data_IF_659744553095
#
_entry.id   IF_659744553095
#
_cell.length_a   1.000
_cell.length_b   1.000
_cell.length_c   1.000
_cell.angle_alpha   90.00
_cell.angle_beta   90.00
_cell.angle_gamma   90.00
#
_symmetry.space_group_name_H-M   'P 1'
#
loop_
_entity.id
_entity.type
_entity.pdbx_description
1 polymer ?
#
# COMPACT_ATOMS: atom_id res chain seq x y z
N UNK A 1 -54.20 -47.88 -29.69
CA UNK A 1 -53.30 -47.27 -28.49
C UNK A 1 -51.71 -47.21 -29.10
N UNK A 2 -51.04 -45.91 -29.16
CA UNK A 2 -49.77 -45.87 -29.36
C UNK A 2 -49.47 -44.94 -28.27
N UNK A 3 -48.14 -45.73 -26.89
CA UNK A 3 -47.78 -44.98 -25.93
C UNK A 3 -46.04 -44.02 -26.75
N UNK A 4 -46.08 -42.82 -26.41
CA UNK A 4 -44.68 -42.09 -26.93
C UNK A 4 -44.27 -41.70 -25.57
N UNK A 5 -43.20 -42.74 -24.62
CA UNK A 5 -42.22 -42.14 -24.01
C UNK A 5 -41.27 -41.34 -24.43
N UNK A 6 -41.14 -39.73 -23.69
CA UNK A 6 -40.88 -38.63 -23.91
C UNK A 6 -39.52 -39.59 -22.46
N UNK A 7 -38.15 -39.17 -23.20
CA UNK A 7 -37.06 -39.50 -21.99
C UNK A 7 -36.53 -38.13 -22.04
N UNK A 8 -36.38 -37.34 -20.73
CA UNK A 8 -36.01 -36.37 -19.72
C UNK A 8 -34.67 -36.76 -19.59
N UNK A 9 -33.64 -36.02 -20.26
CA UNK A 9 -32.10 -36.12 -19.95
C UNK A 9 -31.49 -35.23 -19.12
N UNK A 10 -31.54 -35.39 -17.67
CA UNK A 10 -31.34 -34.26 -16.77
C UNK A 10 -29.53 -33.92 -16.83
N UNK A 11 -29.34 -32.77 -17.64
CA UNK A 11 -27.86 -32.85 -17.92
C UNK A 11 -27.31 -32.00 -16.47
N UNK A 12 -26.65 -32.33 -15.61
CA UNK A 12 -26.07 -31.49 -14.25
C UNK A 12 -25.09 -31.19 -14.76
N UNK A 13 -24.67 -29.55 -15.00
CA UNK A 13 -23.90 -28.85 -15.45
C UNK A 13 -22.76 -28.59 -13.81
N UNK A 14 -21.78 -29.18 -14.16
CA UNK A 14 -20.89 -28.82 -13.04
C UNK A 14 -19.63 -27.97 -13.48
N UNK A 15 -20.10 -26.47 -13.12
CA UNK A 15 -19.37 -25.76 -12.65
C UNK A 15 -18.25 -25.98 -11.99
N UNK A 16 -16.76 -25.80 -12.16
CA UNK A 16 -15.47 -25.78 -11.82
C UNK A 16 -15.88 -24.93 -10.67
N UNK A 17 -15.30 -25.08 -9.46
CA UNK A 17 -14.94 -24.92 -8.66
C UNK A 17 -13.90 -24.27 -8.48
N UNK A 18 -13.15 -23.57 -8.96
CA UNK A 18 -11.58 -22.81 -8.75
C UNK A 18 -11.66 -22.67 -7.17
N UNK A 19 -10.97 -23.64 -6.96
CA UNK A 19 -10.46 -23.56 -5.11
C UNK A 19 -8.81 -22.78 -5.59
N UNK A 20 -9.64 -21.66 -5.55
CA UNK A 20 -8.50 -20.49 -4.82
C UNK A 20 -7.15 -20.94 -3.68
N UNK A 21 -6.51 -21.70 -4.01
CA UNK A 21 -5.34 -22.33 -3.04
C UNK A 21 -5.19 -20.87 -1.79
N UNK A 22 -6.04 -20.81 -1.18
CA UNK A 22 -5.42 -19.62 0.01
C UNK A 22 -4.37 -19.44 0.01
N UNK A 23 -3.73 -18.51 -0.18
CA UNK A 23 -2.32 -18.10 0.25
C UNK A 23 -1.95 -18.32 1.53
N UNK A 24 -1.45 -18.99 1.91
CA UNK A 24 -1.07 -19.48 3.49
C UNK A 24 -0.57 -17.94 4.40
N UNK A 25 -1.24 -17.79 5.66
CA UNK A 25 -1.20 -16.34 5.57
C UNK A 25 -0.22 -16.39 6.83
N UNK A 26 0.24 -15.33 6.82
CA UNK A 26 1.43 -14.97 7.59
C UNK A 26 1.14 -14.92 9.14
N UNK A 27 2.02 -15.57 9.98
CA UNK A 27 1.78 -16.08 11.20
C UNK A 27 1.90 -14.72 12.12
N UNK A 28 1.15 -14.88 13.21
CA UNK A 28 1.22 -14.24 14.59
C UNK A 28 3.00 -13.54 14.78
N UNK A 29 3.66 -14.85 14.59
CA UNK A 29 5.20 -15.46 15.09
C UNK A 29 6.18 -14.80 14.12
N UNK A 30 5.66 -15.25 13.05
CA UNK A 30 6.21 -14.57 11.97
C UNK A 30 6.49 -13.14 11.99
N UNK A 31 5.17 -12.54 12.36
CA UNK A 31 5.54 -10.86 11.83
C UNK A 31 6.36 -10.40 13.63
N UNK A 32 5.70 -11.18 14.44
CA UNK A 32 6.61 -10.60 15.96
C UNK A 32 8.15 -10.96 15.79
N UNK A 33 8.42 -12.05 15.05
CA UNK A 33 9.79 -12.02 14.60
C UNK A 33 10.50 -10.82 13.66
N UNK A 34 9.71 -10.55 12.38
CA UNK A 34 10.26 -9.62 12.00
C UNK A 34 9.89 -8.03 12.07
N UNK A 35 9.43 -7.85 13.38
CA UNK A 35 8.91 -6.48 14.06
C UNK A 35 9.94 -6.24 15.02
N UNK A 36 10.85 -7.36 16.13
CA UNK A 36 11.87 -7.68 16.76
C UNK A 36 12.88 -7.32 16.27
N UNK A 37 12.99 -7.47 14.64
CA UNK A 37 13.85 -7.92 13.98
C UNK A 37 15.16 -6.43 13.99
N UNK A 38 16.38 -7.16 14.12
CA UNK A 38 17.59 -6.11 14.80
C UNK A 38 18.36 -5.33 13.64
N UNK A 39 17.62 -5.85 12.57
CA UNK A 39 18.29 -5.35 11.53
C UNK A 39 17.13 -4.11 11.00
N UNK A 40 15.82 -3.79 11.55
CA UNK A 40 15.03 -2.96 11.80
C UNK A 40 16.02 -1.63 11.74
N UNK A 41 15.73 -0.09 11.39
CA UNK A 41 16.12 1.13 12.08
C UNK A 41 14.81 0.99 13.48
N UNK A 42 15.99 1.60 14.48
CA UNK A 42 15.30 2.07 15.84
C UNK A 42 14.67 3.17 15.65
N UNK A 43 14.81 4.33 14.39
CA UNK A 43 13.67 5.36 14.21
C UNK A 43 12.14 4.68 13.68
N UNK A 44 12.69 4.16 13.08
CA UNK A 44 11.42 3.04 12.66
C UNK A 44 10.56 2.15 12.60
N UNK A 45 11.49 1.56 13.82
CA UNK A 45 10.60 0.30 14.77
C UNK A 45 9.83 1.57 16.07
N UNK A 46 10.55 2.47 16.47
CA UNK A 46 9.70 3.39 17.06
C UNK A 46 8.12 3.69 16.55
N UNK A 47 8.16 3.88 15.82
CA UNK A 47 7.12 4.27 14.92
C UNK A 47 5.54 3.22 14.57
N UNK A 48 6.02 1.84 15.27
CA UNK A 48 5.19 0.80 14.93
C UNK A 48 4.01 0.48 15.58
N UNK A 49 4.23 1.43 16.65
CA UNK A 49 2.50 2.14 17.74
C UNK A 49 1.78 2.79 17.24
N UNK A 50 2.42 3.73 15.90
CA UNK A 50 1.29 4.53 15.55
C UNK A 50 1.19 3.95 13.97
N UNK A 51 1.98 2.99 13.36
CA UNK A 51 2.21 2.66 12.09
C UNK A 51 1.19 0.77 11.90
N UNK A 52 1.17 0.34 13.09
CA UNK A 52 0.28 -0.81 13.36
C UNK A 52 0.41 -1.80 11.78
N UNK A 53 1.86 -2.31 11.41
CA UNK A 53 2.31 -3.00 10.50
C UNK A 53 1.46 -4.37 10.24
N UNK A 54 1.51 -4.99 11.35
CA UNK A 54 1.02 -6.45 11.74
C UNK A 54 -0.54 -5.89 11.14
N UNK A 55 -1.52 -5.17 11.58
CA UNK A 55 -2.74 -5.33 11.90
C UNK A 55 -2.68 -4.41 10.47
N UNK A 56 -2.06 -3.50 9.70
CA UNK A 56 -2.33 -3.26 8.45
C UNK A 56 -1.94 -3.83 7.26
N UNK A 57 -0.47 -5.03 7.39
CA UNK A 57 -0.70 -5.68 6.32
C UNK A 57 -2.18 -6.85 6.45
N UNK A 58 -2.61 -7.51 7.88
CA UNK A 58 -3.13 -8.44 7.86
C UNK A 58 -4.50 -8.00 7.17
N UNK A 59 -4.59 -6.78 7.37
CA UNK A 59 -6.26 -6.01 6.55
C UNK A 59 -5.77 -6.07 5.35
N UNK A 60 -4.65 -5.87 4.65
CA UNK A 60 -4.83 -5.91 3.03
C UNK A 60 -4.62 -7.26 2.58
N UNK A 61 -4.42 -8.14 3.59
CA UNK A 61 -4.48 -9.96 3.17
C UNK A 61 -3.48 -10.46 3.06
N UNK A 62 -2.09 -9.61 3.38
CA UNK A 62 -0.62 -10.02 2.74
C UNK A 62 -0.59 -11.77 3.47
N UNK A 63 -0.01 -12.16 2.16
CA UNK A 63 0.25 -14.12 2.20
C UNK A 63 1.59 -14.14 1.79
N UNK A 64 1.93 -15.04 2.50
CA UNK A 64 3.29 -15.50 2.64
C UNK A 64 4.06 -15.80 1.35
N UNK A 65 3.36 -16.11 0.22
CA UNK A 65 3.45 -16.68 -1.23
C UNK A 65 3.17 -15.59 -2.32
N UNK A 66 2.56 -14.20 -2.10
CA UNK A 66 2.29 -13.69 -2.40
C UNK A 66 3.61 -12.78 -4.08
N UNK A 67 3.00 -11.95 -4.68
CA UNK A 67 4.18 -11.12 -5.21
C UNK A 67 3.52 -9.94 -5.04
N UNK A 68 4.54 -9.17 -4.00
CA UNK A 68 3.89 -7.91 -3.95
C UNK A 68 4.60 -6.39 -4.26
N UNK A 69 4.34 -5.47 -4.79
CA UNK A 69 4.94 -4.27 -4.77
C UNK A 69 4.61 -3.26 -4.07
N UNK A 70 5.09 -2.81 -3.40
CA UNK A 70 5.39 -1.46 -2.58
C UNK A 70 6.01 -0.68 -3.14
N UNK A 71 4.76 0.09 -3.54
CA UNK A 71 5.10 1.75 -4.44
C UNK A 71 5.82 2.56 -3.21
N UNK A 72 7.17 3.37 -4.41
CA UNK A 72 7.63 4.49 -3.04
C UNK A 72 8.09 4.33 -1.94
N UNK A 73 8.79 3.33 -1.63
CA UNK A 73 8.78 2.31 -0.20
C UNK A 73 10.09 4.09 0.64
N UNK A 74 10.21 5.12 -0.07
CA UNK A 74 11.13 6.57 0.61
C UNK A 74 12.30 5.67 1.33
N UNK A 75 13.13 5.58 2.58
CA UNK A 75 13.49 4.87 3.28
C UNK A 75 13.39 3.68 3.82
N UNK A 76 12.61 2.84 3.36
CA UNK A 76 11.86 1.83 3.01
C UNK A 76 11.78 1.11 4.29
N UNK A 77 10.63 1.57 5.25
CA UNK A 77 10.34 1.94 6.39
C UNK A 77 9.19 -0.02 6.29
N UNK A 78 9.10 -0.07 5.14
CA UNK A 78 7.88 -1.08 4.98
C UNK A 78 9.12 -2.48 4.43
N UNK A 79 9.56 -2.38 3.58
CA UNK A 79 10.59 -2.67 3.45
C UNK A 79 11.46 -3.80 4.40
N UNK A 80 11.84 -2.86 5.38
CA UNK A 80 12.21 -3.82 6.51
C UNK A 80 11.35 -4.68 7.21
N UNK A 81 9.84 -4.98 6.56
CA UNK A 81 9.23 -5.88 7.37
C UNK A 81 8.80 -6.83 5.83
N UNK A 82 8.61 -6.25 5.19
CA UNK A 82 7.46 -7.00 3.53
C UNK A 82 9.01 -7.93 2.81
N UNK A 83 10.07 -7.31 2.88
CA UNK A 83 11.37 -8.10 2.29
C UNK A 83 11.76 -9.71 3.20
N UNK A 84 11.86 -9.13 4.45
CA UNK A 84 11.75 -10.42 5.33
C UNK A 84 10.74 -11.61 4.95
N UNK A 85 9.25 -11.20 5.48
CA UNK A 85 8.25 -11.77 5.20
C UNK A 85 7.52 -13.13 3.72
N UNK A 86 8.53 -12.22 2.47
CA UNK A 86 8.29 -12.74 1.52
C UNK A 86 9.64 -13.80 1.37
N UNK A 87 10.43 -13.44 1.82
CA UNK A 87 11.94 -13.81 1.31
C UNK A 87 11.85 -15.55 0.91
N UNK A 88 11.09 -16.46 1.52
CA UNK A 88 11.39 -17.35 1.41
C UNK A 88 10.76 -17.76 0.57
N UNK A 89 8.84 -17.90 0.52
CA UNK A 89 8.29 -18.47 -0.79
C UNK A 89 7.16 -17.50 -1.32
N UNK A 90 7.54 -15.83 -1.09
CA UNK A 90 6.88 -14.48 -2.02
C UNK A 90 7.57 -14.33 -3.18
N UNK A 91 7.31 -12.97 -3.15
CA UNK A 91 8.39 -12.08 -4.08
C UNK A 91 8.17 -10.63 -3.72
N UNK A 92 9.16 -10.12 -3.07
CA UNK A 92 9.10 -8.69 -3.02
C UNK A 92 9.21 -7.81 -3.85
N UNK A 93 8.63 -6.58 -4.26
CA UNK A 93 9.41 -5.62 -5.26
C UNK A 93 9.10 -4.15 -4.65
N UNK A 94 10.49 -3.37 -4.52
CA UNK A 94 10.50 -1.66 -4.13
C UNK A 94 10.17 -0.91 -5.36
N UNK A 95 8.70 -0.52 -6.06
CA UNK A 95 9.08 0.28 -6.87
C UNK A 95 9.03 1.06 -6.79
N UNK A 96 10.19 1.97 -7.10
CA UNK A 96 10.84 3.42 -6.80
C UNK A 96 10.86 4.54 -8.01
N UNK A 97 10.50 5.94 -8.06
CA UNK A 97 10.40 6.69 -9.53
C UNK A 97 11.73 6.81 -9.76
N UNK A 98 12.12 6.88 -11.12
CA UNK A 98 13.44 6.54 -11.81
C UNK A 98 14.47 7.70 -11.47
N UNK A 99 15.68 7.91 -11.05
CA UNK A 99 16.49 8.43 -10.13
C UNK A 99 16.42 9.79 -11.50
N UNK A 100 16.32 9.69 -12.66
CA UNK A 100 16.06 11.03 -13.34
C UNK A 100 14.95 12.17 -13.24
N UNK A 101 13.87 11.43 -12.40
CA UNK A 101 12.78 11.94 -12.36
C UNK A 101 12.82 13.27 -11.33
N UNK A 102 13.65 13.69 -10.43
CA UNK A 102 13.92 14.34 -9.40
C UNK A 102 14.93 14.00 -8.48
N UNK A 103 15.97 15.13 -7.83
CA UNK A 103 16.60 14.78 -6.85
C UNK A 103 16.46 14.36 -6.08
N UNK A 104 15.07 13.95 -5.57
CA UNK A 104 14.27 13.63 -4.13
C UNK A 104 14.33 11.77 -4.29
N UNK A 105 13.70 11.46 -6.15
CA UNK A 105 13.73 10.42 -5.86
C UNK A 105 15.21 9.57 -6.04
N UNK A 106 16.21 10.23 -6.61
CA UNK A 106 17.32 9.43 -6.69
C UNK A 106 17.79 9.42 -5.85
N UNK A 107 17.88 10.31 -4.54
CA UNK A 107 18.44 10.23 -3.09
C UNK A 107 17.33 8.58 -2.32
N UNK A 108 16.07 8.96 -2.46
CA UNK A 108 15.36 8.27 -2.10
C UNK A 108 15.24 6.37 -2.61
N UNK A 109 16.18 6.48 -3.76
CA UNK A 109 16.78 5.26 -4.52
C UNK A 109 17.56 4.31 -4.39
N UNK A 110 18.84 5.38 -3.86
CA UNK A 110 20.29 5.59 -3.50
C UNK A 110 20.06 4.91 -1.93
N UNK A 111 19.35 5.43 -1.40
CA UNK A 111 19.33 4.99 0.29
C UNK A 111 18.77 3.82 0.01
N UNK A 112 17.53 3.18 -0.79
CA UNK A 112 16.97 2.29 -0.09
C UNK A 112 17.61 1.17 -0.50
N UNK A 113 18.59 1.26 -2.01
CA UNK A 113 19.24 0.06 -2.33
C UNK A 113 20.86 -0.44 -1.94
N UNK A 114 21.33 0.84 -1.03
CA UNK A 114 22.32 1.09 -0.10
C UNK A 114 22.16 0.06 1.00
N UNK A 115 20.76 0.29 1.70
CA UNK A 115 19.94 -0.74 2.63
C UNK A 115 19.72 -1.89 2.53
N UNK A 116 19.42 -2.31 0.90
CA UNK A 116 19.51 -3.66 0.78
C UNK A 116 20.55 -4.30 0.61
N UNK A 117 21.58 -3.41 0.25
CA UNK A 117 23.25 -4.14 0.17
C UNK A 117 24.08 -4.15 1.24
N UNK A 118 23.61 -3.60 2.18
CA UNK A 118 24.27 -3.43 3.25
C UNK A 118 23.69 -4.49 4.16
N UNK A 119 22.71 -5.30 3.84
CA UNK A 119 22.50 -7.14 4.65
C UNK A 119 21.64 -7.42 3.71
N UNK A 120 22.20 -8.04 3.11
CA UNK A 120 22.03 -9.12 1.59
C UNK A 120 21.21 -10.42 2.88
N UNK A 121 21.22 -10.72 3.93
CA UNK A 121 20.71 -12.43 4.37
C UNK A 121 19.01 -11.83 4.79
N UNK A 122 18.98 -10.73 4.33
CA UNK A 122 17.31 -10.00 4.58
C UNK A 122 16.40 -9.48 3.35
N UNK A 123 17.43 -8.93 2.62
CA UNK A 123 17.22 -7.95 1.12
C UNK A 123 17.79 -8.18 -0.12
N UNK A 124 18.75 -9.78 -0.02
CA UNK A 124 19.04 -10.16 -1.46
C UNK A 124 17.62 -10.92 -2.58
N UNK A 125 16.95 -11.24 -2.16
CA UNK A 125 16.06 -11.63 -2.75
C UNK A 125 14.85 -10.15 -3.17
N UNK A 126 15.21 -8.95 -2.47
CA UNK A 126 14.34 -7.86 -3.00
C UNK A 126 14.43 -7.26 -4.22
N UNK A 127 13.26 -6.96 -4.97
CA UNK A 127 13.83 -6.94 -6.47
C UNK A 127 13.30 -5.13 -6.37
N UNK A 128 14.38 -4.05 -7.13
CA UNK A 128 13.89 -2.84 -7.22
C UNK A 128 13.65 -2.44 -8.43
N UNK A 129 12.51 -1.94 -9.14
CA UNK A 129 11.89 -1.48 -10.24
C UNK A 129 11.97 0.03 -10.32
N UNK A 130 12.31 0.62 -11.56
CA UNK A 130 12.09 1.93 -11.55
C UNK A 130 10.98 2.32 -12.79
N UNK A 131 9.87 3.61 -11.81
CA UNK A 131 9.00 4.12 -13.28
C UNK A 131 9.22 5.36 -13.45
N UNK A 132 8.94 6.28 -14.32
CA UNK A 132 8.20 7.14 -14.67
C UNK A 132 7.22 7.84 -13.93
N UNK A 133 7.17 8.51 -13.43
CA UNK A 133 5.59 8.93 -12.33
C UNK A 133 4.92 9.32 -13.05
N UNK A 134 4.98 9.93 -14.60
CA UNK A 134 4.51 10.45 -15.44
C UNK A 134 3.58 9.17 -16.70
N UNK A 135 4.56 8.46 -16.72
CA UNK A 135 3.74 7.07 -17.32
C UNK A 135 4.49 5.73 -16.71
N UNK A 136 3.50 5.48 -15.38
CA UNK A 136 4.29 4.66 -14.63
C UNK A 136 3.99 2.73 -15.08
N UNK A 137 4.99 2.06 -15.08
CA UNK A 137 4.75 1.08 -15.05
C UNK A 137 5.57 0.06 -14.67
N UNK A 138 4.91 -0.62 -13.77
CA UNK A 138 5.10 -1.64 -12.19
C UNK A 138 5.74 -2.85 -12.12
N UNK A 139 5.62 -3.44 -13.85
CA UNK A 139 5.98 -4.88 -14.14
C UNK A 139 4.85 -4.87 -15.38
N UNK A 140 5.33 -6.34 -15.37
CA UNK A 140 4.21 -7.32 -16.75
C UNK A 140 2.66 -6.73 -16.02
N UNK A 141 1.52 -6.46 -17.31
CA UNK A 141 0.40 -6.78 -16.67
C UNK A 141 -0.56 -8.11 -16.25
N UNK A 142 -1.09 -8.06 -15.23
CA UNK A 142 -1.99 -9.41 -14.32
C UNK A 142 -0.15 -10.27 -13.87
N UNK A 143 0.87 -9.56 -13.00
CA UNK A 143 1.77 -10.20 -12.40
C UNK A 143 1.94 -10.01 -10.89
N UNK A 144 0.86 -9.02 -10.33
CA UNK A 144 1.40 -9.02 -8.87
C UNK A 144 -0.04 -9.54 -8.32
N UNK A 145 0.48 -10.11 -6.91
CA UNK A 145 -1.30 -10.83 -6.33
C UNK A 145 -1.11 -9.15 -5.10
N UNK A 146 -0.09 -8.59 -5.06
CA UNK A 146 -0.93 -7.33 -4.34
C UNK A 146 0.15 -6.02 -4.80
N UNK A 147 -0.84 -4.84 -4.82
CA UNK A 147 0.26 -3.33 -4.79
C UNK A 147 -0.25 -2.54 -3.42
N UNK A 148 0.68 -2.43 -2.88
CA UNK A 148 0.96 -1.70 -1.19
C UNK A 148 1.45 -0.10 -1.45
N UNK A 149 0.44 0.70 -1.13
CA UNK A 149 1.31 2.10 -0.79
C UNK A 149 0.78 2.41 0.14
N UNK A 150 1.99 3.51 0.98
CA UNK A 150 1.87 4.03 2.22
C UNK A 150 2.16 5.37 2.33
N UNK A 151 1.41 6.41 2.05
CA UNK A 151 1.41 7.88 2.46
C UNK A 151 2.08 8.33 1.41
N UNK A 152 1.56 7.99 -0.16
CA UNK A 152 1.69 8.65 -1.27
C UNK A 152 0.86 8.96 -2.27
N UNK A 153 -0.57 8.88 -1.69
CA UNK A 153 -1.35 9.08 -2.84
C UNK A 153 -1.52 10.88 -3.05
N UNK A 154 -1.36 11.57 -1.96
CA UNK A 154 -1.19 12.92 -1.74
C UNK A 154 -0.19 13.46 -3.19
N UNK A 155 0.96 13.17 -2.77
CA UNK A 155 2.07 12.95 -4.04
C UNK A 155 1.60 12.95 -5.43
N UNK A 156 0.82 12.13 -5.24
CA UNK A 156 0.11 12.18 -7.13
C UNK A 156 -0.52 13.18 -7.36
N UNK A 157 -1.44 13.10 -6.28
CA UNK A 157 -2.48 14.39 -6.93
C UNK A 157 -1.85 15.59 -6.91
N UNK A 158 -1.44 15.97 -5.73
CA UNK A 158 -0.29 17.42 -6.56
C UNK A 158 0.32 17.66 -7.36
N UNK A 159 1.03 16.71 -7.89
CA UNK A 159 1.40 16.03 -9.21
C UNK A 159 1.12 16.01 -10.19
N UNK A 160 -0.80 15.64 -10.26
CA UNK A 160 -1.29 15.39 -11.46
C UNK A 160 -0.72 14.21 -12.11
N UNK A 161 -0.72 13.08 -11.32
CA UNK A 161 -0.37 11.95 -11.66
C UNK A 161 -1.35 10.55 -10.89
N UNK A 162 -2.04 10.88 -10.24
CA UNK A 162 -3.04 9.31 -9.80
C UNK A 162 -3.60 9.12 -10.40
N UNK A 163 -4.31 9.66 -11.69
CA UNK A 163 -4.83 9.09 -12.68
C UNK A 163 -4.04 7.56 -13.41
N UNK A 164 -3.01 8.41 -14.04
CA UNK A 164 -1.94 7.18 -15.10
C UNK A 164 -1.61 6.54 -13.46
N UNK A 165 -1.23 6.60 -12.16
CA UNK A 165 -0.66 5.89 -11.34
C UNK A 165 -1.61 4.49 -11.03
N UNK A 166 -2.72 4.90 -10.62
CA UNK A 166 -4.23 4.12 -10.46
C UNK A 166 -4.47 3.43 -11.68
N UNK A 167 -4.17 3.88 -12.64
CA UNK A 167 -4.40 2.64 -13.81
C UNK A 167 -3.23 2.07 -13.86
N UNK A 168 -1.91 2.10 -13.75
CA UNK A 168 -0.70 1.36 -13.93
C UNK A 168 -1.13 0.18 -12.38
N UNK A 169 -1.29 0.21 -11.29
CA UNK A 169 -2.09 -0.47 -10.50
C UNK A 169 -2.66 -1.36 -11.05
N UNK A 170 -3.90 -1.02 -11.42
CA UNK A 170 -4.73 -1.98 -12.01
C UNK A 170 -4.29 -2.76 -13.13
N UNK A 171 -3.11 -2.43 -13.91
CA UNK A 171 -2.53 -2.88 -15.03
C UNK A 171 -1.98 -4.14 -14.23
N UNK A 172 -0.74 -4.04 -13.83
CA UNK A 172 -0.25 -4.78 -12.41
C UNK A 172 -0.79 -6.05 -12.14
N UNK A 173 -1.46 -5.58 -11.35
CA UNK A 173 -2.52 -6.66 -10.67
C UNK A 173 -3.15 -8.02 -11.48
N UNK A 174 -3.16 -8.60 -11.20
CA UNK A 174 -3.98 -10.11 -11.49
C UNK A 174 -5.39 -10.01 -10.88
N UNK A 175 -6.11 -10.47 -11.66
CA UNK A 175 -8.03 -10.79 -11.41
C UNK A 175 -7.74 -10.90 -9.70
N UNK A 176 -8.38 -10.28 -9.11
CA UNK A 176 -8.68 -11.03 -7.54
C UNK A 176 -7.40 -10.25 -6.71
N UNK A 177 -6.58 -9.64 -7.37
CA UNK A 177 -5.39 -9.02 -6.83
C UNK A 177 -5.90 -7.38 -5.86
N UNK A 178 -5.17 -7.46 -4.90
CA UNK A 178 -5.33 -6.59 -3.98
C UNK A 178 -4.47 -5.06 -4.27
N UNK A 179 -5.49 -4.13 -4.02
CA UNK A 179 -4.97 -2.57 -4.07
C UNK A 179 -5.16 -2.33 -2.36
N UNK A 180 -3.55 -2.36 -1.80
CA UNK A 180 -3.59 -1.38 -0.27
C UNK A 180 -3.36 -0.27 -0.16
N UNK A 181 -4.25 0.36 0.09
CA UNK A 181 -3.68 2.41 0.23
C UNK A 181 -3.80 2.83 1.68
N UNK A 182 -2.83 3.44 1.97
CA UNK A 182 -2.59 3.92 3.46
C UNK A 182 -2.64 5.39 3.17
N UNK A 183 -3.31 6.45 3.52
CA UNK A 183 -3.01 7.88 3.65
C UNK A 183 -3.82 8.53 4.57
N UNK A 184 -2.90 9.65 4.30
CA UNK A 184 -3.30 11.19 5.24
C UNK A 184 -5.36 11.49 5.06
N UNK A 185 -5.61 11.39 6.22
CA UNK A 185 -7.43 11.47 6.05
C UNK A 185 -7.59 12.70 5.98
N UNK A 186 -8.29 13.85 5.42
CA UNK A 186 -8.77 14.70 5.59
C UNK A 186 -10.21 14.85 6.20
N UNK A 187 -10.90 15.75 6.74
CA UNK A 187 -12.29 15.64 6.90
C UNK A 187 -13.08 15.72 6.18
N UNK A 188 -14.31 14.43 5.99
CA UNK A 188 -15.09 14.14 5.25
C UNK A 188 -15.93 16.02 4.79
N UNK A 189 -16.50 15.67 3.65
CA UNK A 189 -16.60 17.23 2.95
C UNK A 189 -15.21 18.16 2.56
N UNK A 190 -14.75 18.48 3.13
CA UNK A 190 -13.64 18.97 2.84
C UNK A 190 -13.24 19.48 1.97
N UNK A 191 -13.30 21.11 1.85
CA UNK A 191 -12.91 21.53 0.28
C UNK A 191 -11.66 21.11 0.16
N UNK A 192 -11.44 20.65 -1.25
CA UNK A 192 -10.25 20.43 -2.24
C UNK A 192 -9.07 21.49 -2.51
N UNK A 193 -10.03 22.22 -2.63
CA UNK A 193 -8.97 23.49 -2.81
C UNK A 193 -8.43 24.35 -1.64
N UNK A 194 -8.90 23.78 -0.49
CA UNK A 194 -8.59 24.36 1.19
C UNK A 194 -7.70 23.38 1.58
N UNK A 195 -7.54 22.11 0.84
CA UNK A 195 -6.68 20.89 1.29
C UNK A 195 -5.16 20.68 0.22
N UNK A 196 -5.38 21.27 -0.50
CA UNK A 196 -4.46 20.45 -1.90
C UNK A 196 -3.32 20.90 -0.88
N UNK A 197 -2.35 21.81 -0.67
CA UNK A 197 -1.22 21.71 -0.12
C UNK A 197 -0.90 21.42 1.38
N UNK A 198 -1.79 20.62 2.21
CA UNK A 198 -1.68 20.43 2.97
C UNK A 198 -1.50 18.87 3.08
N UNK A 199 -1.57 18.02 2.27
CA UNK A 199 -0.95 16.38 2.07
C UNK A 199 -1.89 15.57 2.80
N UNK A 200 -3.31 16.37 3.17
CA UNK A 200 -4.33 15.43 3.64
C UNK A 200 -5.70 15.30 2.24
N UNK A 201 -6.16 14.13 2.18
CA UNK A 201 -7.02 13.92 1.09
C UNK A 201 -8.29 13.29 1.67
N UNK A 202 -9.81 13.49 1.13
CA UNK A 202 -10.66 13.29 1.58
C UNK A 202 -10.36 11.51 1.35
N UNK A 203 -11.33 10.62 2.00
CA UNK A 203 -11.52 9.03 2.06
C UNK A 203 -12.25 8.87 0.09
N UNK A 204 -13.40 9.55 0.17
CA UNK A 204 -14.01 10.08 -1.25
C UNK A 204 -13.08 10.04 -2.40
N UNK A 205 -12.19 11.47 -2.10
CA UNK A 205 -11.54 11.29 -3.44
C UNK A 205 -10.38 10.12 -4.11
N UNK A 206 -9.95 9.29 -2.81
CA UNK A 206 -8.97 7.88 -3.15
C UNK A 206 -10.04 7.08 -3.54
N UNK A 207 -10.92 6.89 -3.10
CA UNK A 207 -12.21 5.67 -3.65
C UNK A 207 -12.32 5.99 -4.65
N UNK A 208 -12.61 7.49 -5.17
CA UNK A 208 -12.89 7.92 -6.70
C UNK A 208 -11.72 7.53 -7.61
N UNK A 209 -10.96 7.36 -7.60
CA UNK A 209 -9.26 7.53 -8.35
C UNK A 209 -9.21 5.65 -8.38
N UNK A 210 -9.71 5.24 -7.26
CA UNK A 210 -9.10 3.87 -7.70
C UNK A 210 -10.74 3.21 -8.11
N UNK A 211 -11.79 3.80 -7.87
CA UNK A 211 -13.27 3.18 -8.70
C UNK A 211 -13.16 3.19 -10.11
N UNK A 212 -12.53 4.68 -10.40
CA UNK A 212 -12.24 5.37 -12.15
C UNK A 212 -11.51 3.98 -12.46
N UNK A 213 -10.24 3.75 -12.26
CA UNK A 213 -9.44 3.07 -12.42
C UNK A 213 -10.28 1.23 -13.18
N UNK A 214 -10.72 0.91 -11.87
CA UNK A 214 -12.01 -0.48 -12.23
C UNK A 214 -11.47 -1.12 -11.23
N UNK A 215 -11.36 -0.42 -10.27
CA UNK A 215 -11.18 -1.42 -8.75
C UNK A 215 -12.84 -1.28 -8.19
N UNK A 216 -12.30 -1.86 -7.17
CA UNK A 216 -13.61 -1.99 -6.28
C UNK A 216 -13.34 -1.83 -4.41
N UNK A 217 -14.20 -0.73 -3.71
CA UNK A 217 -13.62 -0.97 -2.46
C UNK A 217 -14.48 -2.33 -2.06
N UNK A 218 -13.37 -3.04 -1.04
CA UNK A 218 -13.72 -4.31 -0.65
C UNK A 218 -13.65 -4.15 0.57
N UNK A 219 -12.89 -3.02 1.53
CA UNK A 219 -13.03 -3.23 3.15
C UNK A 219 -12.35 -1.57 3.29
N UNK A 220 -12.49 -1.05 4.74
CA UNK A 220 -11.85 0.40 5.19
C UNK A 220 -11.39 0.05 6.78
N UNK A 221 -10.39 0.41 7.22
CA UNK A 221 -10.04 0.03 8.36
C UNK A 221 -9.53 1.50 9.12
N UNK A 222 -10.02 1.47 10.37
CA UNK A 222 -9.83 2.59 11.53
C UNK A 222 -8.53 2.48 12.14
N UNK A 223 -7.41 1.19 11.60
CA UNK A 223 -6.57 0.47 12.12
C UNK A 223 -5.32 1.89 12.53
N UNK A 224 -5.15 2.93 11.57
CA UNK A 224 -4.56 4.03 11.36
C UNK A 224 -4.95 5.59 11.35
N UNK A 225 -6.01 5.49 12.20
CA UNK A 225 -6.91 7.00 12.74
C UNK A 225 -6.54 7.27 14.38
N UNK A 226 -6.50 8.35 13.85
CA UNK A 226 -6.12 9.13 14.98
C UNK A 226 -6.76 10.98 15.41
N UNK A 227 -7.92 9.90 16.26
CA UNK A 227 -8.26 11.63 16.75
C UNK A 227 -7.96 12.61 17.04
N UNK A 228 -6.87 12.67 17.85
CA UNK A 228 -5.74 13.71 18.09
C UNK A 228 -5.65 14.64 17.06
N UNK A 229 -5.61 14.25 15.59
CA UNK A 229 -5.27 14.91 14.50
C UNK A 229 -6.30 15.74 14.19
N UNK A 230 -6.60 16.86 14.21
CA UNK A 230 -7.45 17.76 14.14
C UNK A 230 -7.22 18.76 12.72
N UNK A 231 -6.28 18.34 11.90
CA UNK A 231 -5.90 18.48 10.18
C UNK A 231 -5.74 19.80 10.03
N UNK A 232 -5.96 21.12 10.68
CA UNK A 232 -5.94 22.42 10.62
C UNK A 232 -4.38 23.31 11.16
N UNK A 233 -3.40 22.41 10.40
CA UNK A 233 -2.17 23.06 10.89
C UNK A 233 -1.23 23.65 9.79
N UNK A 234 -0.47 25.12 9.98
CA UNK A 234 0.55 26.05 8.54
C UNK A 234 0.64 24.87 7.81
N UNK A 235 1.70 23.60 8.32
CA UNK A 235 2.30 23.24 7.37
C UNK A 235 1.81 21.70 6.87
N UNK A 236 0.67 21.81 6.83
CA UNK A 236 -0.05 20.76 6.78
C UNK A 236 -0.20 19.39 7.59
N UNK A 237 0.06 18.14 6.85
CA UNK A 237 0.24 16.92 7.76
C UNK A 237 1.85 16.96 7.90
N UNK A 238 2.82 17.59 7.01
CA UNK A 238 4.21 17.19 7.69
C UNK A 238 4.39 18.37 9.44
N UNK A 239 3.24 18.96 9.68
CA UNK A 239 3.46 19.94 11.07
C UNK A 239 3.62 18.78 11.84
N UNK A 240 2.90 17.32 11.71
CA UNK A 240 3.18 16.29 12.66
C UNK A 240 4.64 15.15 12.90
N UNK A 241 4.96 14.58 13.73
CA UNK A 241 5.85 13.51 13.43
C UNK A 241 5.65 12.85 11.77
N UNK A 242 6.63 11.95 11.30
CA UNK A 242 7.78 12.17 12.00
C UNK A 242 8.72 13.63 10.87
N UNK A 243 7.80 14.27 10.35
CA UNK A 243 8.56 15.28 9.74
C UNK A 243 8.88 16.73 10.37
N UNK A 244 7.61 16.41 11.41
CA UNK A 244 8.28 18.35 12.23
C UNK A 244 8.44 19.49 11.75
N UNK A 245 8.02 19.72 10.38
CA UNK A 245 8.25 20.29 10.00
C UNK A 245 8.70 21.94 10.06
N UNK A 246 7.68 22.49 11.08
CA UNK A 246 7.89 23.42 11.91
C UNK A 246 8.71 23.52 13.21
N UNK A 247 10.05 22.62 12.82
CA UNK A 247 10.75 22.43 14.22
C UNK A 247 10.58 22.31 15.66
N UNK A 248 11.42 23.48 16.56
CA UNK A 248 11.41 23.74 17.65
C UNK A 248 9.50 25.03 18.14
N UNK A 249 9.03 24.83 17.00
CA UNK A 249 7.49 25.79 17.24
C UNK A 249 6.80 24.76 17.76
N UNK A 250 5.73 24.56 18.77
CA UNK A 250 5.06 24.31 19.49
C UNK A 250 5.09 22.63 19.15
N UNK A 251 6.46 22.33 19.38
CA UNK A 251 7.01 21.02 18.99
C UNK A 251 6.41 19.35 19.65
N UNK A 252 6.54 19.94 21.39
CA UNK A 252 5.91 19.24 22.07
C UNK A 252 4.57 18.77 22.34
N UNK A 253 3.65 20.18 21.35
CA UNK A 253 2.24 19.97 20.68
C UNK A 253 2.06 19.16 20.00
N UNK A 254 2.84 19.06 18.83
CA UNK A 254 2.64 18.62 18.12
C UNK A 254 3.21 16.55 17.81
N UNK A 255 4.45 16.54 18.68
CA UNK A 255 4.66 15.07 19.50
C UNK A 255 3.66 14.64 20.00
N UNK A 256 2.99 15.04 21.22
CA UNK A 256 1.95 14.59 21.71
C UNK A 256 0.35 14.16 20.88
N UNK A 257 0.23 14.72 19.72
CA UNK A 257 -0.63 14.10 18.83
C UNK A 257 -0.49 13.30 18.06
N UNK A 258 1.08 12.45 17.84
CA UNK A 258 1.64 11.53 17.10
C UNK A 258 1.20 11.68 15.38
N UNK A 259 1.38 10.66 14.81
CA UNK A 259 1.39 10.52 13.75
C UNK A 259 -0.12 10.83 13.12
N UNK A 260 -0.07 11.61 12.58
CA UNK A 260 -1.61 11.87 11.54
C UNK A 260 -2.20 10.67 11.52
N UNK A 261 -3.82 11.13 11.53
CA UNK A 261 -5.14 10.24 11.03
C UNK A 261 -5.17 10.10 9.44
N UNK A 262 -4.85 8.11 9.51
CA UNK A 262 -5.04 7.80 8.10
C UNK A 262 -5.99 7.11 7.49
N UNK A 263 -6.56 7.01 6.65
CA UNK A 263 -7.28 5.96 5.53
C UNK A 263 -6.63 4.84 5.72
N UNK A 264 -7.25 3.82 5.71
CA UNK A 264 -7.05 2.34 5.53
C UNK A 264 -7.79 1.68 4.67
N UNK A 265 -7.15 1.84 3.14
CA UNK A 265 -8.21 1.20 2.24
C UNK A 265 -8.17 -0.21 1.93
N UNK A 266 -8.75 -0.89 1.63
CA UNK A 266 -8.51 -2.14 1.00
C UNK A 266 -9.16 -2.18 -0.54
N UNK A 267 -8.82 -2.02 -1.78
CA UNK A 267 -9.36 -2.43 -2.92
C UNK A 267 -9.38 -4.02 -3.43
N UNK A 268 -9.73 -4.16 -4.28
CA UNK A 268 -9.94 -5.53 -5.02
C UNK A 268 -10.05 -5.44 -6.75
N UNK A 269 -9.02 -5.85 -7.41
CA UNK A 269 -9.35 -5.79 -8.85
C UNK A 269 -10.68 -6.77 -9.29
N UNK A 270 -11.64 -6.50 -9.82
CA UNK A 270 -12.64 -7.68 -9.78
C UNK A 270 -12.46 -9.08 -10.99
N UNK A 271 -12.39 -10.08 -10.30
CA UNK A 271 -11.76 -11.32 -11.38
C UNK A 271 -13.34 -10.94 -12.36
N UNK A 272 -12.93 -11.63 -13.94
CA UNK A 272 -13.62 -11.77 -14.52
C UNK A 272 -14.43 -13.18 -14.46
#
# INVERSE_FOLDING_TARGET
MKTTLAALSLTALLAPAFSQAADAPISAKQYASVLAGSWRDPANSARDGYRHPQQTLEFFGLGAKQTVIEITPGGGWYSEVLAPLLKDHGHYIAAVQAASSSAYARTSEETLKNKFAADPARYAKAQVVEFDPKAPVFGKPASADAVLTFRNVHNWVAADTASATFSAFYQVLKPGGVLGVEDHRAKDGADLEAIKDSGYLTTAQVVKLATDAGFKLAAQSEVNANPKDTKDYPGGVWTLPPALKLGEQDKAKYVAIGESDRMTLRFVKPAK
#
